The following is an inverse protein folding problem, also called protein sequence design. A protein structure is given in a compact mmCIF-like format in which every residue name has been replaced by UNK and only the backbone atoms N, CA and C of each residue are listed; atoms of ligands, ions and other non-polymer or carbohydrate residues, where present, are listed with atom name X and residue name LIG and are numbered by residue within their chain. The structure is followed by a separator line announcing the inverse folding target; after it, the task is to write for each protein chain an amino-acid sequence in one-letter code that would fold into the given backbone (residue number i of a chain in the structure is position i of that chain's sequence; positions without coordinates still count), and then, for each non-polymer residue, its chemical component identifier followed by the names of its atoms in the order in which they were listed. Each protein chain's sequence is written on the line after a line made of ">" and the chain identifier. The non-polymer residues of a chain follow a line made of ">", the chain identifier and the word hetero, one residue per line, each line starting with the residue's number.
data_IF_599246579986
#
_entry.id   IF_599246579986
#
_cell.length_a   1.000
_cell.length_b   1.000
_cell.length_c   1.000
_cell.angle_alpha   90.00
_cell.angle_beta   90.00
_cell.angle_gamma   90.00
#
_symmetry.space_group_name_H-M   'P 1'
#
loop_
_entity.id
_entity.type
_entity.pdbx_description
1 polymer ?
#
# COMPACT_ATOMS: atom_id res chain seq x y z
N UNK A 1 17.57 10.36 22.71
CA UNK A 1 16.57 10.80 24.07
C UNK A 1 16.23 8.55 23.83
N UNK A 2 15.60 8.78 24.89
CA UNK A 2 15.56 7.22 25.59
C UNK A 2 13.90 7.22 24.93
N UNK A 3 13.91 6.84 23.37
CA UNK A 3 13.11 6.24 23.21
C UNK A 3 12.34 5.13 23.41
N UNK A 4 11.21 4.68 24.45
CA UNK A 4 10.82 2.93 24.56
C UNK A 4 10.17 2.65 23.50
N UNK A 5 10.80 1.91 22.74
CA UNK A 5 9.88 1.09 21.68
C UNK A 5 10.71 0.83 20.42
N UNK A 6 9.75 0.60 19.26
CA UNK A 6 10.64 -0.24 18.05
C UNK A 6 11.38 0.65 17.33
N UNK A 7 12.70 -0.10 16.27
CA UNK A 7 12.87 1.39 15.79
C UNK A 7 11.70 1.48 14.64
N UNK A 8 11.78 2.69 14.46
CA UNK A 8 10.67 3.52 13.41
C UNK A 8 11.20 4.03 11.70
N UNK A 9 11.28 3.25 10.92
CA UNK A 9 11.73 3.29 9.41
C UNK A 9 10.80 4.31 8.66
N UNK A 10 10.69 5.53 8.06
CA UNK A 10 10.07 6.50 7.05
C UNK A 10 10.58 6.27 5.75
N UNK A 11 9.41 6.25 4.56
CA UNK A 11 9.46 6.39 3.24
C UNK A 11 10.15 7.76 2.44
N UNK A 12 9.65 8.53 3.60
CA UNK A 12 9.98 10.01 3.49
C UNK A 12 8.81 10.33 2.79
N UNK A 13 8.62 11.43 1.93
CA UNK A 13 7.67 12.20 1.22
C UNK A 13 6.88 11.02 -0.19
N UNK A 14 5.92 11.09 -0.16
CA UNK A 14 5.38 10.21 -0.63
C UNK A 14 5.47 10.69 -2.39
N UNK A 15 6.10 10.19 -3.21
CA UNK A 15 5.81 10.36 -4.57
C UNK A 15 4.17 9.79 -4.90
N UNK A 16 3.41 10.77 -4.91
CA UNK A 16 2.31 10.28 -5.29
C UNK A 16 1.39 11.44 -6.76
N UNK A 17 1.13 10.19 -7.82
CA UNK A 17 0.24 11.16 -9.00
C UNK A 17 -1.04 11.81 -9.12
N UNK A 18 -1.57 12.07 -7.74
CA UNK A 18 -2.97 12.58 -7.67
C UNK A 18 -3.09 13.96 -7.06
N UNK A 19 -3.59 14.97 -6.89
CA UNK A 19 -4.04 15.75 -6.15
C UNK A 19 -3.77 15.26 -4.28
N UNK A 20 -3.21 16.03 -3.17
CA UNK A 20 -3.14 16.46 -1.91
C UNK A 20 -1.77 16.78 -1.81
N UNK A 21 -2.05 16.71 -0.08
CA UNK A 21 -1.01 17.50 0.61
C UNK A 21 0.51 16.95 0.57
N UNK A 22 1.43 17.07 1.34
CA UNK A 22 2.91 16.19 1.38
C UNK A 22 2.89 15.37 0.30
N UNK A 23 2.54 15.38 -0.51
CA UNK A 23 3.60 15.29 -1.85
C UNK A 23 4.58 15.58 -2.81
N UNK A 24 5.28 14.61 -3.56
CA UNK A 24 6.19 14.67 -4.64
C UNK A 24 6.03 14.38 -6.62
N UNK A 25 5.78 14.94 -7.26
CA UNK A 25 4.85 14.95 -8.25
C UNK A 25 6.67 14.60 -8.85
N UNK A 26 6.49 13.73 -9.85
CA UNK A 26 7.65 13.17 -10.78
C UNK A 26 7.26 13.33 -12.46
N UNK A 27 7.70 14.27 -13.01
CA UNK A 27 7.58 14.53 -14.31
C UNK A 27 8.73 14.10 -15.11
N UNK A 28 9.82 13.78 -14.98
CA UNK A 28 11.16 13.32 -15.33
C UNK A 28 11.84 12.44 -14.31
N UNK A 29 12.80 11.49 -15.04
CA UNK A 29 14.00 10.65 -14.69
C UNK A 29 14.66 11.74 -13.04
N UNK A 30 15.26 12.97 -13.72
CA UNK A 30 15.79 13.66 -12.55
C UNK A 30 14.84 14.34 -11.75
N UNK A 31 13.38 14.25 -11.56
CA UNK A 31 13.05 14.77 -10.64
C UNK A 31 13.13 13.07 -9.53
N UNK A 32 12.87 12.34 -9.99
CA UNK A 32 12.83 11.17 -9.54
C UNK A 32 14.38 11.38 -8.78
N UNK A 33 15.16 11.41 -9.06
CA UNK A 33 17.09 11.51 -8.69
C UNK A 33 16.71 12.64 -7.61
N UNK A 34 16.27 13.32 -7.60
CA UNK A 34 16.69 14.84 -7.33
C UNK A 34 15.65 14.44 -5.67
N UNK A 35 14.29 13.61 -5.95
CA UNK A 35 13.67 13.02 -4.67
C UNK A 35 14.51 12.14 -3.59
N UNK A 36 14.35 11.38 -4.38
CA UNK A 36 14.96 10.34 -4.01
C UNK A 36 16.73 10.68 -3.25
N UNK A 37 17.37 11.89 -3.77
CA UNK A 37 18.65 11.41 -3.06
C UNK A 37 18.31 12.07 -1.64
N UNK A 38 17.07 13.41 -1.98
CA UNK A 38 17.04 14.16 -0.43
C UNK A 38 16.05 13.33 0.09
N UNK A 39 15.65 12.33 -0.11
CA UNK A 39 14.69 11.01 0.70
C UNK A 39 15.97 10.43 1.46
N UNK A 40 16.98 9.82 0.82
CA UNK A 40 18.21 9.03 1.52
C UNK A 40 18.82 9.97 2.10
N UNK A 41 19.34 11.54 1.87
CA UNK A 41 19.72 11.84 2.62
C UNK A 41 19.05 11.82 3.89
N UNK A 42 18.25 11.98 4.05
CA UNK A 42 17.32 11.94 5.38
C UNK A 42 17.05 10.61 5.71
N UNK A 43 17.77 9.56 5.84
CA UNK A 43 18.25 8.32 6.12
C UNK A 43 16.67 7.39 5.59
N UNK A 44 16.02 7.46 4.51
CA UNK A 44 15.28 6.60 4.09
C UNK A 44 15.91 5.45 3.40
N UNK A 45 15.60 4.24 3.26
CA UNK A 45 16.24 3.64 2.87
C UNK A 45 15.18 2.75 1.49
N UNK A 46 13.91 2.93 1.66
CA UNK A 46 12.53 2.80 1.16
C UNK A 46 11.94 3.83 0.23
N UNK A 47 11.24 4.11 -0.86
CA UNK A 47 10.60 5.05 -1.12
C UNK A 47 9.18 3.93 -1.43
N UNK A 48 8.07 5.09 -1.15
CA UNK A 48 6.58 4.93 -1.55
C UNK A 48 6.49 5.47 -2.40
N UNK A 49 5.81 4.98 -3.65
CA UNK A 49 5.33 5.29 -5.03
C UNK A 49 3.70 4.85 -4.97
N UNK A 50 3.07 5.64 -5.41
CA UNK A 50 1.54 5.89 -5.33
C UNK A 50 0.27 6.27 -6.31
N UNK A 51 -0.01 5.72 -7.02
CA UNK A 51 -1.50 6.29 -8.23
C UNK A 51 -0.31 7.06 -9.02
N UNK A 52 0.64 6.84 -9.41
CA UNK A 52 1.36 7.28 -10.78
C UNK A 52 0.27 6.94 -11.86
N UNK A 53 -0.20 8.36 -12.75
CA UNK A 53 -0.96 8.39 -13.74
C UNK A 53 -0.35 7.33 -14.90
N UNK A 54 0.80 7.51 -15.14
CA UNK A 54 1.85 7.42 -16.27
C UNK A 54 2.94 5.79 -15.73
N UNK A 55 2.70 5.16 -16.91
CA UNK A 55 3.83 3.99 -16.75
C UNK A 55 5.45 4.32 -16.49
N UNK A 56 5.65 5.17 -17.40
CA UNK A 56 7.22 6.06 -17.67
C UNK A 56 7.41 6.67 -15.85
N UNK A 57 6.19 7.07 -15.22
CA UNK A 57 6.78 8.03 -13.91
C UNK A 57 7.18 6.62 -12.81
N UNK A 58 6.35 5.41 -13.00
CA UNK A 58 6.86 4.05 -12.30
C UNK A 58 8.35 3.38 -12.68
N UNK A 59 8.24 3.49 -13.83
CA UNK A 59 10.04 3.12 -14.89
C UNK A 59 10.96 4.31 -14.21
N UNK A 60 10.65 5.47 -14.12
CA UNK A 60 11.32 6.57 -13.51
C UNK A 60 12.08 6.77 -12.20
N UNK A 61 11.25 6.75 -11.46
CA UNK A 61 11.10 5.91 -10.22
C UNK A 61 11.78 4.75 -9.40
N UNK A 62 11.91 3.97 -10.50
CA UNK A 62 12.62 2.41 -10.18
C UNK A 62 13.89 2.39 -10.60
N UNK A 63 13.93 3.22 -11.90
CA UNK A 63 15.75 3.79 -12.59
C UNK A 63 16.43 4.58 -11.46
N UNK A 64 16.18 5.86 -10.89
CA UNK A 64 16.60 6.04 -9.94
C UNK A 64 16.58 5.40 -8.19
N UNK A 65 15.45 4.91 -8.01
CA UNK A 65 15.71 4.08 -7.14
C UNK A 65 16.67 2.69 -7.20
N UNK A 66 17.06 2.18 -8.09
CA UNK A 66 17.95 1.29 -8.39
C UNK A 66 19.08 2.50 -7.93
N UNK A 67 19.96 2.95 -8.94
CA UNK A 67 20.86 4.30 -8.74
C UNK A 67 21.35 3.90 -7.74
N UNK A 68 20.15 4.63 -6.59
CA UNK A 68 20.25 4.59 -5.17
C UNK A 68 20.94 3.66 -4.51
N UNK A 69 20.78 2.01 -4.42
CA UNK A 69 20.27 1.26 -3.99
C UNK A 69 19.37 1.11 -2.75
N UNK A 70 18.28 2.70 -3.39
CA UNK A 70 16.69 2.35 -2.89
C UNK A 70 15.58 1.46 -2.86
N UNK A 71 15.20 1.05 -2.24
CA UNK A 71 13.82 -0.29 -2.21
C UNK A 71 12.27 0.64 -2.82
N UNK A 72 11.57 0.31 -3.81
CA UNK A 72 10.03 0.43 -4.09
C UNK A 72 9.19 0.33 -3.67
N UNK A 73 8.37 0.68 -2.77
CA UNK A 73 7.39 0.03 -2.46
C UNK A 73 6.06 0.96 -3.34
N UNK A 74 5.67 -0.16 -4.13
CA UNK A 74 4.54 -0.14 -5.11
C UNK A 74 2.99 0.44 -4.47
N UNK A 75 1.67 1.18 -4.71
CA UNK A 75 0.72 0.82 -3.99
C UNK A 75 0.30 0.38 -5.33
N UNK A 76 -0.57 -1.21 -5.24
CA UNK A 76 -1.31 -1.54 -6.00
C UNK A 76 -2.29 -0.75 -6.59
N UNK A 77 -3.16 -0.89 -7.27
CA UNK A 77 -4.19 -0.67 -7.90
C UNK A 77 -5.82 -1.32 -8.27
N UNK A 78 -6.85 -0.24 -8.25
CA UNK A 78 -7.92 -1.21 -8.46
C UNK A 78 -8.10 -2.25 -9.98
N UNK A 79 -7.40 -2.01 -11.44
CA UNK A 79 -7.41 -2.93 -12.02
C UNK A 79 -5.99 -3.68 -12.44
N UNK A 80 -5.84 -4.99 -12.95
CA UNK A 80 -4.72 -6.13 -12.97
C UNK A 80 -3.86 -5.38 -14.07
N UNK A 81 -4.51 -4.48 -14.83
CA UNK A 81 -3.43 -4.31 -16.05
C UNK A 81 -2.48 -2.92 -15.22
N UNK A 82 -3.45 -1.92 -14.07
CA UNK A 82 -2.28 -1.29 -13.71
C UNK A 82 -1.23 -2.37 -12.95
N UNK A 83 -1.28 -3.14 -12.24
CA UNK A 83 -0.50 -3.91 -11.17
C UNK A 83 0.55 -4.84 -12.15
N UNK A 84 0.18 -5.63 -13.18
CA UNK A 84 1.07 -6.38 -14.12
C UNK A 84 2.28 -5.25 -14.34
N UNK A 85 1.95 -4.17 -15.03
CA UNK A 85 3.56 -3.21 -14.98
C UNK A 85 4.35 -3.30 -14.38
N UNK A 86 4.04 -2.97 -13.19
CA UNK A 86 4.75 -3.24 -11.84
C UNK A 86 6.08 -4.21 -11.81
N UNK A 87 5.24 -5.26 -11.68
CA UNK A 87 6.33 -5.89 -11.44
C UNK A 87 7.35 -6.04 -12.75
N UNK A 88 6.67 -5.65 -13.92
CA UNK A 88 8.03 -6.24 -15.36
C UNK A 88 8.80 -4.88 -14.89
N UNK A 89 8.43 -3.62 -13.58
CA UNK A 89 9.10 -2.60 -14.40
C UNK A 89 9.91 -2.90 -13.24
N UNK A 90 9.78 -3.88 -12.37
CA UNK A 90 11.16 -4.46 -11.13
C UNK A 90 11.26 -3.15 -10.01
N UNK A 91 9.44 -3.45 -9.80
CA UNK A 91 9.22 -2.72 -8.25
C UNK A 91 9.81 -4.00 -7.15
N UNK A 92 10.26 -3.40 -5.58
CA UNK A 92 10.43 -4.36 -4.71
C UNK A 92 9.03 -4.89 -4.34
N UNK A 93 8.35 -4.02 -4.27
CA UNK A 93 6.68 -4.64 -3.30
C UNK A 93 5.56 -4.31 -4.10
N UNK A 94 4.83 -4.48 -3.85
CA UNK A 94 3.51 -4.02 -4.62
C UNK A 94 2.56 -4.32 -3.09
N UNK A 95 2.05 -2.76 -2.85
CA UNK A 95 0.97 -3.17 -1.52
C UNK A 95 -1.36 -3.46 -1.76
N UNK A 96 -1.32 -4.31 -0.88
CA UNK A 96 -2.43 -4.74 -1.31
C UNK A 96 -2.80 -6.15 -2.15
N UNK A 97 -3.90 -6.19 -2.21
CA UNK A 97 -3.94 -7.58 -3.47
C UNK A 97 -4.18 -6.91 -5.25
N UNK A 98 -4.14 -7.99 -5.69
CA UNK A 98 -4.44 -7.64 -7.73
C UNK A 98 -6.07 -8.01 -7.15
N UNK A 99 -7.01 -7.20 -8.03
CA UNK A 99 -8.11 -7.01 -7.97
C UNK A 99 -8.99 -8.06 -8.71
N UNK A 100 -8.04 -9.10 -8.99
CA UNK A 100 -8.78 -10.87 -9.23
C UNK A 100 -8.86 -12.06 -8.43
N UNK A 101 -9.96 -12.56 -8.48
CA UNK A 101 -9.83 -13.88 -8.30
C UNK A 101 -10.89 -15.13 -9.12
N UNK A 102 -10.22 -16.15 -9.11
CA UNK A 102 -9.25 -16.71 -8.66
C UNK A 102 -7.35 -15.79 -9.83
N UNK A 103 -6.30 -16.19 -8.94
CA UNK A 103 -5.39 -15.39 -9.79
C UNK A 103 -4.70 -16.90 -10.70
N UNK A 104 -4.98 -16.40 -12.47
CA UNK A 104 -4.62 -17.06 -13.24
C UNK A 104 -3.23 -17.76 -13.04
N UNK A 105 -2.76 -18.74 -13.61
CA UNK A 105 -1.14 -19.37 -13.60
C UNK A 105 -0.29 -18.72 -14.26
N UNK A 106 -1.01 -17.91 -15.47
CA UNK A 106 0.46 -16.79 -16.17
C UNK A 106 0.65 -15.87 -15.41
N UNK A 107 -0.24 -15.41 -14.28
CA UNK A 107 0.13 -14.27 -13.17
C UNK A 107 1.16 -14.68 -12.30
N UNK A 108 0.28 -16.26 -12.18
CA UNK A 108 1.29 -16.54 -10.58
C UNK A 108 2.87 -16.66 -11.22
N UNK A 109 3.09 -17.26 -12.31
CA UNK A 109 4.01 -17.93 -12.99
C UNK A 109 5.16 -16.59 -13.16
N UNK A 110 4.64 -14.58 -13.29
CA UNK A 110 5.31 -14.10 -13.90
C UNK A 110 5.67 -13.53 -12.48
N UNK A 111 5.27 -13.47 -11.01
CA UNK A 111 5.41 -13.55 -10.29
C UNK A 111 6.16 -14.26 -9.82
N UNK A 112 6.29 -15.18 -9.65
CA UNK A 112 7.07 -16.25 -9.28
C UNK A 112 8.61 -15.63 -10.09
N UNK A 113 8.66 -15.32 -11.32
CA UNK A 113 9.87 -15.51 -11.78
C UNK A 113 10.20 -14.20 -11.64
N UNK A 114 9.82 -13.45 -10.70
CA UNK A 114 10.72 -12.03 -10.43
C UNK A 114 10.87 -11.98 -8.46
N UNK A 115 11.62 -11.09 -8.25
CA UNK A 115 11.63 -11.19 -6.68
C UNK A 115 10.63 -10.05 -6.09
N UNK A 116 9.91 -9.13 -6.55
CA UNK A 116 8.59 -8.78 -6.17
C UNK A 116 7.44 -9.38 -5.44
N UNK A 117 8.22 -8.83 -4.49
CA UNK A 117 6.98 -9.07 -3.01
C UNK A 117 5.63 -8.24 -3.35
N UNK A 118 4.65 -8.73 -2.41
CA UNK A 118 3.59 -8.37 -1.99
C UNK A 118 2.81 -8.60 -0.72
N UNK A 119 2.32 -7.26 -0.26
CA UNK A 119 2.04 -7.00 1.18
C UNK A 119 0.21 -7.07 1.22
N UNK A 120 -0.47 -7.94 1.40
CA UNK A 120 -2.04 -7.86 0.90
C UNK A 120 -2.14 -7.82 2.16
N UNK A 121 -3.74 -6.50 2.16
CA UNK A 121 -3.92 -5.98 3.76
C UNK A 121 -5.29 -6.84 3.48
N UNK A 122 -5.23 -7.35 4.12
CA UNK A 122 -6.31 -9.19 4.45
C UNK A 122 -7.91 -8.18 4.69
N UNK A 123 -7.85 -7.01 5.97
CA UNK A 123 -8.47 -6.34 6.29
C UNK A 123 -9.50 -5.87 5.07
N UNK A 124 -8.90 -5.40 3.96
CA UNK A 124 -9.53 -4.53 3.00
C UNK A 124 -10.57 -5.82 2.19
N UNK A 125 -9.59 -6.85 1.89
CA UNK A 125 -10.33 -8.00 1.30
C UNK A 125 -11.68 -8.94 1.74
N UNK A 126 -11.60 -8.71 2.67
CA UNK A 126 -13.07 -8.87 3.60
C UNK A 126 -13.69 -8.26 3.65
N UNK A 127 -15.29 -7.95 3.15
CA UNK A 127 -16.61 -7.59 2.94
C UNK A 127 -16.72 -6.98 1.50
N UNK A 128 -15.54 -6.98 0.12
CA UNK A 128 -15.44 -6.36 -0.68
C UNK A 128 -15.31 -4.72 -0.30
N UNK A 129 -16.61 -4.02 -0.81
CA UNK A 129 -16.79 -2.46 -0.50
C UNK A 129 -16.48 -2.16 -0.01
N UNK A 130 -16.86 -2.95 1.46
CA UNK A 130 -17.39 -2.32 2.58
C UNK A 130 -16.32 -3.38 3.72
N UNK A 131 -14.88 -3.86 2.92
CA UNK A 131 -14.32 -4.58 3.95
C UNK A 131 -13.41 -4.20 5.29
N UNK A 132 -13.10 -3.11 4.70
CA UNK A 132 -12.58 -2.12 6.81
C UNK A 132 -13.74 -2.43 8.10
N UNK A 133 -14.98 -2.23 7.18
CA UNK A 133 -16.14 -2.50 8.10
C UNK A 133 -16.83 -4.10 8.65
N UNK A 134 -15.78 -4.83 8.22
CA UNK A 134 -16.39 -6.57 8.13
C UNK A 134 -16.29 -6.41 9.49
N UNK A 135 -15.71 -6.63 10.29
CA UNK A 135 -15.67 -6.55 11.79
C UNK A 135 -16.37 -5.98 12.73
N UNK A 136 -16.58 -4.49 12.51
CA UNK A 136 -18.05 -3.98 12.93
C UNK A 136 -19.39 -4.18 12.72
N UNK A 137 -19.33 -5.04 11.55
CA UNK A 137 -20.99 -5.34 11.20
C UNK A 137 -21.22 -6.95 11.85
N UNK A 138 -20.20 -7.67 11.90
CA UNK A 138 -19.74 -9.12 12.20
C UNK A 138 -19.88 -8.98 13.78
N UNK A 139 -19.19 -8.39 14.61
CA UNK A 139 -18.58 -8.82 15.51
C UNK A 139 -19.02 -7.61 16.96
N UNK A 140 -19.18 -7.59 18.33
CA UNK A 140 -19.47 -6.40 18.92
C UNK A 140 -17.96 -6.22 19.57
N UNK A 141 -17.66 -5.17 18.67
CA UNK A 141 -16.01 -4.75 19.11
C UNK A 141 -15.84 -3.99 20.07
N UNK A 142 -16.91 -2.89 20.61
CA UNK A 142 -17.26 -2.52 21.68
C UNK A 142 -16.75 -3.27 22.34
N UNK A 143 -17.14 -4.56 23.27
CA UNK A 143 -17.14 -5.54 23.92
C UNK A 143 -16.00 -5.77 24.28
N UNK A 144 -14.85 -5.86 23.42
CA UNK A 144 -13.44 -6.30 23.34
C UNK A 144 -13.01 -6.17 24.22
N UNK A 145 -12.10 -6.33 25.21
CA UNK A 145 -11.61 -5.82 26.53
C UNK A 145 -10.25 -4.97 26.34
N UNK A 146 -9.37 -5.88 25.17
CA UNK A 146 -8.02 -5.41 24.87
C UNK A 146 -8.71 -3.53 24.09
N UNK A 147 -9.59 -3.38 22.99
CA UNK A 147 -9.96 -2.13 22.48
C UNK A 147 -9.98 -1.44 23.33
N UNK A 148 -11.36 -2.04 24.68
CA UNK A 148 -11.82 -1.02 24.99
C UNK A 148 -10.81 -0.12 26.81
N UNK A 149 -9.19 -1.36 26.83
CA UNK A 149 -8.01 -1.02 27.42
C UNK A 149 -7.58 -0.29 26.63
N UNK A 150 -7.24 -0.06 25.45
CA UNK A 150 -6.23 0.86 24.54
C UNK A 150 -6.57 2.06 23.06
N UNK A 151 -8.14 1.97 23.18
CA UNK A 151 -8.30 2.93 22.76
C UNK A 151 -9.42 3.75 23.41
N UNK A 152 -9.52 5.53 23.43
CA UNK A 152 -10.65 6.16 24.20
C UNK A 152 -12.18 5.59 23.62
N UNK A 153 -13.01 5.59 24.26
CA UNK A 153 -14.40 5.17 24.22
C UNK A 153 -14.88 5.64 23.22
N UNK A 154 -14.92 6.97 22.82
CA UNK A 154 -15.58 8.18 22.06
C UNK A 154 -15.20 7.29 20.17
N UNK A 155 -13.60 7.17 20.25
CA UNK A 155 -12.99 6.64 19.12
C UNK A 155 -13.83 5.06 18.72
N UNK A 156 -14.30 4.39 19.52
CA UNK A 156 -14.64 2.94 19.57
C UNK A 156 -16.14 3.25 19.35
N UNK A 157 -16.63 4.11 19.82
CA UNK A 157 -17.71 4.26 19.54
C UNK A 157 -18.45 4.56 18.05
N UNK A 158 -17.88 5.41 17.85
CA UNK A 158 -17.72 6.21 16.16
C UNK A 158 -17.16 5.04 15.31
N UNK A 159 -16.81 4.15 15.63
CA UNK A 159 -16.34 2.89 14.83
C UNK A 159 -17.14 2.11 14.85
N UNK A 160 -17.82 1.56 15.52
CA UNK A 160 -18.73 0.62 16.55
C UNK A 160 -19.91 0.49 15.17
N UNK A 161 -20.44 1.39 14.36
CA UNK A 161 -21.59 1.37 13.74
C UNK A 161 -21.49 0.35 12.84
N UNK A 162 -22.47 -0.61 12.83
CA UNK A 162 -23.09 -1.70 12.23
C UNK A 162 -23.53 -0.77 10.64
N UNK A 163 -23.11 -1.33 9.51
CA UNK A 163 -23.89 -0.93 8.64
C UNK A 163 -24.11 -2.56 7.89
N UNK A 164 -24.76 -2.89 6.67
CA UNK A 164 -24.76 -3.89 5.66
C UNK A 164 -23.83 -3.93 4.90
N UNK A 165 -23.63 -5.49 4.96
CA UNK A 165 -22.38 -5.78 4.78
C UNK A 165 -23.09 -6.68 2.83
N UNK A 166 -22.07 -6.64 1.97
CA UNK A 166 -22.43 -7.40 0.98
C UNK A 166 -22.42 -8.79 1.20
N UNK A 167 -22.90 -9.85 0.53
CA UNK A 167 -22.72 -11.30 0.44
C UNK A 167 -21.17 -11.90 1.12
N UNK A 168 -21.52 -12.94 1.72
CA UNK A 168 -20.08 -13.38 1.84
C UNK A 168 -18.81 -14.12 0.72
N UNK A 169 -19.91 -14.20 -0.64
CA UNK A 169 -19.27 -14.29 -1.78
C UNK A 169 -18.45 -13.32 -2.76
N UNK A 170 -19.10 -11.82 -1.70
CA UNK A 170 -18.59 -10.35 -2.55
C UNK A 170 -16.79 -10.51 -1.86
N UNK A 171 -16.67 -10.99 -0.77
CA UNK A 171 -15.39 -10.54 -0.21
C UNK A 171 -13.96 -10.92 -1.21
N UNK A 172 -14.62 -11.92 -1.89
CA UNK A 172 -13.23 -12.22 -2.02
C UNK A 172 -12.39 -11.25 -3.86
N UNK A 173 -11.77 -10.56 -3.79
CA UNK A 173 -10.69 -10.40 -4.73
C UNK A 173 -9.63 -10.72 -4.76
#
# INVERSE_FOLDING_TARGET
>A
GDMVGPRVFSTGSILYGADGDFKVVINSLEDARMHLRRMKASGAFSVKSYNQPRREQHQQINQAARELGMLVVEEGGSTLNHNLPMILDGVTSIEHNLPVAPLYNDVIKLWKETDVRNTPTLVVNYGGVSGENYWYARDNVWEDKKLNRFFPRETLDARSIRREMAPEWDYHY
#
